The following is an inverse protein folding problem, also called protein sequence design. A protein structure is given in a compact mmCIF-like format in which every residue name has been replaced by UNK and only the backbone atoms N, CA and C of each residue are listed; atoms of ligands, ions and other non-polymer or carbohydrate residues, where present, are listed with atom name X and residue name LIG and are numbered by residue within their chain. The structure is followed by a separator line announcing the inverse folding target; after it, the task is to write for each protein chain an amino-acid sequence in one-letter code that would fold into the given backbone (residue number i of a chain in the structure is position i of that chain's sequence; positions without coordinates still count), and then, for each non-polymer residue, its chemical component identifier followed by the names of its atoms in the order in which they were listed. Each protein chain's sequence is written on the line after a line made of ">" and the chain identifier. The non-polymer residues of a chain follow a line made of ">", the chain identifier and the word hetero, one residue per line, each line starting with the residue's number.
data_IF_803121808682
#
_entry.id   IF_803121808682
#
_cell.length_a   1.000
_cell.length_b   1.000
_cell.length_c   1.000
_cell.angle_alpha   90.00
_cell.angle_beta   90.00
_cell.angle_gamma   90.00
#
_symmetry.space_group_name_H-M   'P 1'
#
loop_
_entity.id
_entity.type
_entity.pdbx_description
1 polymer ?
#
# COMPACT_ATOMS: atom_id res chain seq x y z
N UNK A 1 5.59 13.76 -5.70
CA UNK A 1 5.90 12.37 -4.20
C UNK A 1 5.37 13.56 -3.44
N UNK A 2 4.80 13.02 -2.72
CA UNK A 2 4.19 13.56 -1.22
C UNK A 2 4.86 13.00 0.35
N UNK A 3 5.92 13.52 1.02
CA UNK A 3 6.40 13.08 2.31
C UNK A 3 5.81 13.74 3.66
N UNK A 4 5.25 13.10 4.60
CA UNK A 4 4.01 13.20 5.65
C UNK A 4 5.15 12.77 6.55
N UNK A 5 4.67 14.02 7.54
CA UNK A 5 5.77 13.86 8.87
C UNK A 5 4.97 14.19 10.01
N UNK A 6 3.50 13.88 9.55
CA UNK A 6 2.21 14.06 11.10
C UNK A 6 1.18 13.03 10.32
N UNK A 7 0.85 12.06 11.68
CA UNK A 7 -0.51 11.42 11.45
C UNK A 7 -1.72 11.89 11.23
N UNK A 8 -1.86 13.55 11.18
CA UNK A 8 -3.18 14.47 11.07
C UNK A 8 -2.91 14.78 9.47
N UNK A 9 -1.88 15.30 8.50
CA UNK A 9 -1.41 15.20 7.38
C UNK A 9 -1.65 13.80 6.40
N UNK A 10 -1.36 12.93 6.73
CA UNK A 10 -1.27 11.87 6.17
C UNK A 10 -3.02 11.50 6.05
N UNK A 11 -3.52 11.54 7.38
CA UNK A 11 -4.80 10.99 7.34
C UNK A 11 -5.46 12.23 5.90
N UNK A 12 -5.32 13.86 6.15
CA UNK A 12 -5.97 14.34 5.35
C UNK A 12 -5.56 14.49 4.18
N UNK A 13 -4.43 14.34 3.60
CA UNK A 13 -3.93 13.66 2.09
C UNK A 13 -4.51 12.80 1.61
N UNK A 14 -4.61 11.54 2.39
CA UNK A 14 -5.66 9.97 2.36
C UNK A 14 -6.95 10.41 1.90
N UNK A 15 -7.77 11.68 2.77
CA UNK A 15 -8.89 11.75 2.48
C UNK A 15 -8.85 12.31 1.29
N UNK A 16 -8.45 13.77 0.54
CA UNK A 16 -8.87 14.46 -0.25
C UNK A 16 -7.66 14.03 -1.56
N UNK A 17 -7.38 13.20 -1.65
CA UNK A 17 -6.14 12.95 -2.87
C UNK A 17 -6.51 11.18 -3.11
N UNK A 18 -6.30 11.13 -4.54
CA UNK A 18 -5.78 9.73 -4.56
C UNK A 18 -4.61 9.52 -4.87
N UNK A 19 -4.01 8.78 -4.36
CA UNK A 19 -2.73 8.55 -4.49
C UNK A 19 -2.44 6.45 -4.89
N UNK A 20 -2.17 6.18 -6.01
CA UNK A 20 -1.60 4.91 -6.51
C UNK A 20 -0.75 4.05 -5.86
N UNK A 21 -0.16 4.82 -5.20
CA UNK A 21 1.17 4.36 -4.29
C UNK A 21 1.10 4.54 -3.21
N UNK A 22 1.60 4.17 -1.81
CA UNK A 22 1.35 4.81 -0.36
C UNK A 22 1.94 3.79 -0.22
N UNK A 23 3.78 4.34 0.53
CA UNK A 23 4.58 4.00 1.13
C UNK A 23 4.43 4.03 2.54
N UNK A 24 4.22 3.30 3.86
CA UNK A 24 4.02 3.41 4.94
C UNK A 24 5.09 3.05 5.78
N UNK A 25 5.63 3.33 6.66
CA UNK A 25 6.73 3.25 7.98
C UNK A 25 5.76 1.94 8.92
N UNK A 26 6.04 1.00 9.35
CA UNK A 26 5.39 0.29 10.42
C UNK A 26 5.55 1.06 12.02
N UNK A 27 6.95 1.77 11.90
CA UNK A 27 6.66 3.05 13.10
C UNK A 27 6.50 4.37 12.90
N UNK A 28 5.91 4.68 11.93
CA UNK A 28 5.27 5.84 11.41
C UNK A 28 4.55 6.73 13.25
N UNK A 29 5.26 7.99 12.48
CA UNK A 29 5.44 8.84 13.93
C UNK A 29 5.41 8.02 15.41
N UNK A 30 5.89 7.36 15.34
CA UNK A 30 6.71 6.44 16.81
C UNK A 30 5.47 5.28 16.85
N UNK A 31 4.27 4.99 16.43
CA UNK A 31 3.02 4.42 16.45
C UNK A 31 3.77 2.85 16.19
N UNK A 32 3.16 1.52 17.41
CA UNK A 32 3.37 0.14 16.77
C UNK A 32 2.24 0.24 15.53
N UNK A 33 2.68 -0.55 14.87
CA UNK A 33 1.98 -1.66 13.58
C UNK A 33 0.75 -2.00 14.42
N UNK A 34 0.73 -2.39 15.51
CA UNK A 34 -0.51 -3.07 15.42
C UNK A 34 -1.59 -1.91 16.06
N UNK A 35 -1.38 -0.80 16.16
CA UNK A 35 -1.94 0.43 16.69
C UNK A 35 -1.40 2.10 15.31
N UNK A 36 -1.12 1.38 14.39
CA UNK A 36 -0.81 2.42 12.94
C UNK A 36 -1.67 2.83 13.11
N UNK A 37 -2.39 4.53 12.88
CA UNK A 37 -3.57 5.18 12.47
C UNK A 37 -3.87 5.17 10.98
N UNK A 38 -2.73 5.19 9.70
CA UNK A 38 -2.62 4.80 8.95
C UNK A 38 -3.11 4.12 8.06
N UNK A 39 -2.32 2.91 8.58
CA UNK A 39 -2.65 1.51 8.57
C UNK A 39 -4.06 1.05 8.93
N UNK A 40 -5.03 1.23 9.61
CA UNK A 40 -6.35 1.24 10.52
C UNK A 40 -7.18 2.34 10.00
N UNK A 41 -6.22 3.17 9.10
CA UNK A 41 -7.63 3.94 8.28
C UNK A 41 -7.45 3.55 6.99
N UNK A 42 -6.88 2.66 6.08
CA UNK A 42 -6.72 2.22 4.67
C UNK A 42 -7.31 0.82 4.68
N UNK A 43 -7.01 0.05 6.21
CA UNK A 43 -7.71 -1.55 6.03
C UNK A 43 -9.23 -1.31 5.94
N UNK A 44 -9.74 -0.73 6.37
CA UNK A 44 -11.77 -0.86 6.39
C UNK A 44 -12.47 -0.02 4.92
N UNK A 45 -11.14 0.43 4.22
CA UNK A 45 -11.65 1.22 3.22
C UNK A 45 -12.21 0.42 2.11
N UNK A 46 -13.75 0.70 1.30
CA UNK A 46 -14.11 0.22 0.56
C UNK A 46 -13.48 0.08 -0.83
N UNK A 47 -13.96 -1.45 -1.34
CA UNK A 47 -13.03 -1.76 -2.31
C UNK A 47 -12.70 -0.83 -3.36
N UNK A 48 -14.01 -0.04 -3.98
CA UNK A 48 -13.54 0.50 -5.09
C UNK A 48 -12.84 1.98 -5.05
N UNK A 49 -12.45 1.88 -3.68
CA UNK A 49 -11.13 3.00 -3.53
C UNK A 49 -9.94 2.09 -2.91
N UNK A 50 -10.25 1.46 -2.32
CA UNK A 50 -8.75 0.46 -1.69
C UNK A 50 -7.91 -0.08 -3.14
N UNK A 51 -8.62 -0.75 -3.99
CA UNK A 51 -8.10 -1.65 -5.34
C UNK A 51 -7.13 -0.31 -6.06
N UNK A 52 -7.49 1.10 -5.66
CA UNK A 52 -6.81 1.75 -6.61
C UNK A 52 -5.05 2.61 -5.93
N UNK A 53 -5.35 1.86 -5.04
CA UNK A 53 -4.13 2.01 -4.14
C UNK A 53 -3.40 0.71 -3.59
N UNK A 54 -1.90 1.05 -4.20
CA UNK A 54 -0.62 0.20 -4.18
C UNK A 54 -0.19 0.06 -2.68
N UNK A 55 -0.25 -0.41 -1.76
CA UNK A 55 -0.12 -0.36 -0.34
C UNK A 55 1.39 -0.69 0.29
N UNK A 56 2.22 -0.37 0.15
CA UNK A 56 4.10 -0.95 0.30
C UNK A 56 3.79 -0.41 2.20
N UNK A 57 4.09 -1.36 2.58
CA UNK A 57 4.67 -1.64 4.11
C UNK A 57 6.19 -1.64 4.14
N UNK A 58 7.06 -0.80 5.24
CA UNK A 58 8.17 -0.70 5.73
C UNK A 58 8.04 -1.65 6.59
N UNK A 59 8.63 -2.82 7.31
CA UNK A 59 9.21 -3.49 8.22
C UNK A 59 10.31 -3.55 8.67
N UNK A 60 10.62 -3.81 9.69
CA UNK A 60 12.13 -4.24 10.61
C UNK A 60 11.98 -6.02 10.61
N UNK A 61 11.11 -6.40 11.02
CA UNK A 61 10.90 -7.84 11.40
C UNK A 61 10.05 -8.22 10.37
N UNK A 62 9.25 -8.20 9.30
CA UNK A 62 8.39 -8.83 8.37
C UNK A 62 9.63 -8.88 6.98
N UNK A 63 9.49 -9.83 6.51
CA UNK A 63 10.25 -10.14 4.96
C UNK A 63 9.97 -9.63 4.30
N UNK A 64 10.98 -9.35 3.38
CA UNK A 64 10.29 -8.56 1.57
C UNK A 64 9.31 -9.78 0.78
N UNK A 65 8.17 -9.32 0.90
CA UNK A 65 7.43 -10.40 -0.05
C UNK A 65 6.64 -11.25 0.58
N UNK A 66 6.77 -11.10 1.94
CA UNK A 66 6.15 -11.85 3.56
C UNK A 66 4.29 -11.57 2.85
N UNK A 67 3.42 -12.88 1.31
CA UNK A 67 2.49 -12.36 1.05
C UNK A 67 1.39 -12.80 2.13
N UNK A 68 1.81 -13.73 3.35
CA UNK A 68 0.63 -14.53 4.21
C UNK A 68 0.57 -12.65 4.83
N UNK A 69 1.67 -12.22 5.54
CA UNK A 69 1.57 -10.78 6.23
C UNK A 69 1.07 -9.46 5.76
N UNK A 70 1.37 -9.92 4.75
CA UNK A 70 0.89 -8.79 3.53
C UNK A 70 -1.03 -8.87 3.27
N UNK A 71 -1.37 -10.17 3.51
CA UNK A 71 -2.81 -10.31 3.33
C UNK A 71 -3.39 -10.08 4.42
N UNK A 72 -2.95 -10.50 6.04
CA UNK A 72 -3.38 -9.98 7.23
C UNK A 72 -3.48 -8.96 7.23
N UNK A 73 -2.22 -8.34 7.04
CA UNK A 73 -2.22 -6.28 7.08
C UNK A 73 -3.55 -5.15 6.07
N UNK A 74 -3.73 -6.64 5.39
CA UNK A 74 -4.44 -5.58 3.89
C UNK A 74 -3.42 -4.63 3.17
N UNK A 75 -2.11 -5.06 3.08
CA UNK A 75 -0.99 -4.47 2.34
C UNK A 75 -0.88 -5.16 1.23
N UNK A 76 -0.53 -4.70 0.26
CA UNK A 76 -0.19 -5.30 -0.98
C UNK A 76 1.76 -5.84 -1.44
N UNK A 77 2.18 -5.17 -0.28
CA UNK A 77 3.88 -5.71 -0.63
C UNK A 77 4.09 -5.30 1.04
N UNK A 78 5.16 -6.27 1.34
CA UNK A 78 5.42 -5.85 2.38
C UNK A 78 7.31 -5.28 2.09
N UNK A 79 8.02 -4.57 2.45
CA UNK A 79 9.77 -4.71 2.27
C UNK A 79 10.49 -4.41 3.23
N UNK A 80 11.15 -5.19 3.71
CA UNK A 80 11.93 -5.07 4.96
C UNK A 80 13.15 -4.17 4.52
N UNK A 81 12.92 -2.75 5.87
CA UNK A 81 14.45 -2.42 5.69
C UNK A 81 16.03 -2.80 5.29
N UNK A 82 16.30 -4.00 5.20
CA UNK A 82 17.65 -4.36 4.55
C UNK A 82 17.25 -4.21 3.15
N UNK A 83 16.34 -4.25 2.78
CA UNK A 83 16.49 -4.47 1.31
C UNK A 83 15.93 -3.32 0.49
N UNK A 84 16.01 -2.15 1.31
CA UNK A 84 15.65 -0.70 0.48
C UNK A 84 16.22 0.13 -0.57
N UNK A 85 18.08 -0.74 -0.31
CA UNK A 85 19.43 -0.15 -1.29
C UNK A 85 18.27 -1.13 -2.44
N UNK A 86 17.38 -1.80 -2.55
CA UNK A 86 16.61 -2.16 -3.69
C UNK A 86 15.16 -1.66 -3.94
N UNK A 87 14.97 -1.21 -3.55
CA UNK A 87 13.49 -0.83 -3.54
C UNK A 87 12.88 -0.62 -4.81
N UNK A 88 13.72 0.43 -5.27
CA UNK A 88 12.89 0.53 -6.87
C UNK A 88 12.66 -0.55 -7.78
N UNK A 89 13.86 -1.81 -7.81
CA UNK A 89 13.68 -3.02 -7.94
C UNK A 89 11.96 -3.92 -7.93
N UNK A 90 12.30 -4.05 -6.33
CA UNK A 90 10.91 -4.20 -5.80
C UNK A 90 10.03 -4.07 -6.25
N UNK A 91 9.17 -2.43 -5.92
CA UNK A 91 8.37 -1.60 -6.20
C UNK A 91 7.62 -2.19 -7.49
N UNK A 92 8.40 -1.86 -8.33
CA UNK A 92 8.47 -2.22 -9.96
C UNK A 92 8.14 -3.61 -10.23
N UNK A 93 8.90 -4.84 -9.29
CA UNK A 93 7.91 -6.00 -9.63
C UNK A 93 6.64 -5.89 -8.82
N UNK A 94 6.59 -5.79 -7.61
CA UNK A 94 5.10 -5.81 -6.86
C UNK A 94 4.04 -4.85 -7.32
N UNK A 95 3.99 -3.72 -8.15
CA UNK A 95 3.92 -2.91 -9.46
C UNK A 95 3.03 -3.90 -10.34
N UNK A 96 3.72 -4.57 -10.96
CA UNK A 96 3.51 -5.71 -12.26
C UNK A 96 2.51 -6.68 -11.86
N UNK A 97 2.94 -7.25 -10.70
CA UNK A 97 2.49 -8.19 -10.13
C UNK A 97 0.62 -7.98 -9.89
N UNK A 98 0.49 -6.82 -9.18
CA UNK A 98 -0.68 -6.26 -8.94
C UNK A 98 -1.41 -5.87 -9.95
N UNK A 99 -1.04 -5.38 -11.37
CA UNK A 99 -1.43 -5.24 -12.58
C UNK A 99 -2.22 -6.24 -13.41
N UNK A 100 -1.28 -7.38 -12.85
CA UNK A 100 -1.05 -8.97 -13.83
C UNK A 100 -2.72 -8.96 -12.47
N UNK A 101 -3.00 -9.12 -11.20
CA UNK A 101 -3.72 -9.55 -10.50
C UNK A 101 -5.18 -8.77 -11.37
N UNK A 102 -5.14 -7.77 -11.10
CA UNK A 102 -6.28 -6.94 -11.56
C UNK A 102 -7.06 -7.21 -13.33
N UNK A 103 -6.04 -7.96 -14.14
CA UNK A 103 -6.08 -7.56 -15.67
C UNK A 103 -7.34 -7.90 -15.93
N UNK A 104 -7.80 -8.85 -15.26
CA UNK A 104 -9.41 -9.69 -16.12
C UNK A 104 -10.25 -8.62 -15.41
N UNK A 105 -10.62 -8.25 -14.12
CA UNK A 105 -11.52 -7.14 -13.61
C UNK A 105 -11.41 -6.04 -14.24
N UNK A 106 -10.06 -5.07 -14.80
CA UNK A 106 -9.80 -3.83 -15.38
C UNK A 106 -10.33 -4.11 -16.70
N UNK A 107 -10.26 -5.10 -17.32
CA UNK A 107 -10.25 -5.82 -18.92
C UNK A 107 -12.05 -5.66 -19.21
N UNK A 108 -12.89 -6.45 -18.05
CA UNK A 108 -13.81 -6.76 -18.47
C UNK A 108 -14.70 -5.31 -17.49
N UNK A 109 -14.04 -4.61 -17.11
CA UNK A 109 -14.34 -2.83 -16.62
C UNK A 109 -14.67 -2.01 -18.12
N UNK A 110 -13.51 -2.20 -18.59
CA UNK A 110 -13.37 -1.61 -20.05
C UNK A 110 -14.62 -1.67 -21.20
N UNK A 111 -14.59 -2.88 -21.07
CA UNK A 111 -15.61 -3.52 -21.72
C UNK A 111 -17.39 -3.34 -22.01
N UNK A 112 -16.81 -3.11 -20.60
CA UNK A 112 -18.51 -2.26 -20.71
C UNK A 112 -18.48 -0.84 -20.03
N UNK A 113 -17.19 -0.42 -20.55
CA UNK A 113 -17.27 1.16 -20.50
C UNK A 113 -17.31 2.08 -19.29
N UNK A 114 -16.77 1.32 -18.34
CA UNK A 114 -16.58 1.90 -16.79
C UNK A 114 -15.06 1.89 -16.63
N UNK A 115 -14.45 2.60 -17.46
CA UNK A 115 -13.09 3.07 -16.95
C UNK A 115 -12.88 3.98 -16.05
#
# INVERSE_FOLDING_TARGET
>A
MSIVDSVKMGLSRLRYNQYDVVVLDENFCGEKLEKNTILHYLQPMPMFQRRHIFLVLLSEELRTFDNLAAFILSTNMIVNYRDLNKFNILLNRGLKENERFYKAFNDCLRELGKS
#
